data_IF_542287885263
#
_entry.id   IF_542287885263
#
_cell.length_a   1.000
_cell.length_b   1.000
_cell.length_c   1.000
_cell.angle_alpha   90.00
_cell.angle_beta   90.00
_cell.angle_gamma   90.00
#
_symmetry.space_group_name_H-M   'P 1'
#
loop_
_entity.id
_entity.type
_entity.pdbx_description
1 polymer ?
#
# COMPACT_ATOMS: atom_id res chain seq x y z
N UNK A 1 52.55 34.43 -57.58
CA UNK A 1 51.00 34.37 -57.81
C UNK A 1 50.58 33.05 -58.18
N UNK A 2 50.25 32.83 -56.90
CA UNK A 2 48.92 31.44 -56.93
C UNK A 2 48.28 31.63 -55.97
N UNK A 3 47.02 32.23 -55.86
CA UNK A 3 45.91 32.06 -54.79
C UNK A 3 45.23 31.26 -54.75
N UNK A 4 44.81 30.52 -53.05
CA UNK A 4 43.62 30.02 -52.65
C UNK A 4 42.87 28.99 -53.54
N UNK A 5 42.53 27.66 -52.57
CA UNK A 5 42.03 27.93 -50.92
C UNK A 5 41.58 27.09 -50.23
N UNK A 6 41.73 27.61 -49.07
CA UNK A 6 40.93 27.16 -47.59
C UNK A 6 39.55 26.94 -47.42
N UNK A 7 38.57 26.09 -47.30
CA UNK A 7 37.42 25.95 -47.41
C UNK A 7 36.57 24.37 -47.14
N UNK A 8 36.97 23.66 -45.90
CA UNK A 8 36.98 23.11 -45.26
C UNK A 8 36.10 22.48 -43.88
N UNK A 9 36.09 23.59 -42.90
CA UNK A 9 36.16 23.45 -41.66
C UNK A 9 34.66 23.99 -40.69
N UNK A 10 33.99 24.38 -42.11
CA UNK A 10 32.36 24.36 -41.22
C UNK A 10 31.67 23.74 -41.61
N UNK A 11 31.95 22.33 -41.96
CA UNK A 11 30.36 21.44 -42.25
C UNK A 11 30.67 20.85 -41.56
N UNK A 12 31.83 20.53 -40.34
CA UNK A 12 32.33 19.71 -39.37
C UNK A 12 31.66 19.53 -38.11
N UNK A 13 31.75 21.13 -37.54
CA UNK A 13 30.97 22.09 -36.48
C UNK A 13 29.32 22.01 -36.31
N UNK A 14 28.57 21.59 -37.36
CA UNK A 14 27.40 22.29 -37.60
C UNK A 14 26.91 21.08 -37.42
N UNK A 15 27.83 19.35 -37.99
CA UNK A 15 27.38 18.13 -37.84
C UNK A 15 27.26 17.42 -36.01
N UNK A 16 28.29 17.74 -35.71
CA UNK A 16 28.84 17.44 -34.53
C UNK A 16 28.08 18.43 -33.53
N UNK A 17 27.30 19.38 -33.38
CA UNK A 17 26.30 20.54 -32.80
C UNK A 17 24.84 19.93 -32.72
N UNK A 18 24.25 19.24 -34.15
CA UNK A 18 23.05 18.61 -34.15
C UNK A 18 22.81 17.41 -33.52
N UNK A 19 24.27 16.20 -33.63
CA UNK A 19 24.34 15.32 -32.32
C UNK A 19 24.27 15.46 -31.75
N UNK A 20 24.89 16.39 -30.84
CA UNK A 20 25.17 16.85 -29.59
C UNK A 20 23.37 17.03 -28.64
N UNK A 21 22.71 18.01 -29.75
CA UNK A 21 21.47 18.20 -29.39
C UNK A 21 20.17 16.94 -29.56
N UNK A 22 20.65 16.05 -30.53
CA UNK A 22 20.18 14.97 -30.65
C UNK A 22 19.78 13.93 -29.23
N UNK A 23 21.22 13.92 -28.80
CA UNK A 23 21.55 13.03 -27.62
C UNK A 23 21.05 13.57 -26.21
N UNK A 24 21.12 14.81 -26.31
CA UNK A 24 20.47 15.46 -24.84
C UNK A 24 18.58 15.40 -25.19
N UNK A 25 18.29 15.64 -26.45
CA UNK A 25 16.82 15.48 -26.35
C UNK A 25 16.39 14.05 -26.22
N UNK A 26 17.48 12.97 -26.35
CA UNK A 26 17.06 11.28 -26.27
C UNK A 26 16.87 10.99 -24.46
N UNK A 27 17.74 12.06 -23.70
CA UNK A 27 18.10 11.90 -22.25
C UNK A 27 17.36 12.67 -21.55
N UNK A 28 16.48 13.45 -22.02
CA UNK A 28 15.50 14.35 -21.49
C UNK A 28 14.13 13.29 -21.79
N UNK A 29 13.99 12.61 -22.56
CA UNK A 29 12.63 11.31 -22.78
C UNK A 29 13.06 10.38 -21.87
N UNK A 30 14.17 9.69 -21.24
CA UNK A 30 13.85 8.73 -21.00
C UNK A 30 13.69 8.78 -19.44
N UNK A 31 14.02 9.84 -19.10
CA UNK A 31 13.16 10.44 -17.74
C UNK A 31 11.55 10.67 -17.76
N UNK A 32 10.69 9.74 -18.20
CA UNK A 32 9.22 9.91 -18.23
C UNK A 32 9.19 8.41 -17.32
N UNK A 33 9.42 8.60 -15.72
CA UNK A 33 8.43 7.90 -15.17
C UNK A 33 7.10 7.41 -15.86
N UNK A 34 6.72 6.40 -16.07
CA UNK A 34 5.03 6.14 -16.48
C UNK A 34 4.64 6.60 -15.07
N UNK A 35 3.31 7.34 -15.12
CA UNK A 35 2.78 7.57 -13.72
C UNK A 35 2.41 6.15 -13.18
N UNK A 36 2.99 6.24 -11.73
CA UNK A 36 2.64 5.10 -11.38
C UNK A 36 0.97 4.96 -11.02
N UNK A 37 0.05 3.90 -11.55
CA UNK A 37 -1.74 3.60 -11.67
C UNK A 37 -1.64 4.42 -10.22
N UNK A 38 -2.65 5.36 -10.11
CA UNK A 38 -3.72 6.13 -9.51
C UNK A 38 -3.85 4.66 -8.26
N UNK A 39 -2.99 4.88 -7.04
CA UNK A 39 -3.36 3.74 -6.36
C UNK A 39 -5.04 3.92 -5.98
N UNK A 40 -5.29 2.41 -4.75
CA UNK A 40 -6.10 2.65 -4.49
C UNK A 40 -6.90 3.70 -3.23
N UNK A 41 -8.16 4.43 -3.57
CA UNK A 41 -8.10 5.51 -2.59
C UNK A 41 -8.20 4.65 -1.24
N UNK A 42 -8.51 3.67 -1.07
CA UNK A 42 -8.72 3.27 0.18
C UNK A 42 -10.19 3.80 0.94
N UNK A 43 -11.72 4.54 -0.08
CA UNK A 43 -12.32 5.37 0.55
C UNK A 43 -12.34 6.60 1.28
N UNK A 44 -10.99 6.76 0.95
CA UNK A 44 -11.23 8.63 0.98
C UNK A 44 -10.70 9.00 -0.16
N UNK A 45 -11.35 10.17 -0.15
CA UNK A 45 -10.62 11.52 -0.66
C UNK A 45 -9.41 12.59 -0.31
N UNK A 46 -9.67 12.67 0.51
CA UNK A 46 -8.85 12.93 1.41
C UNK A 46 -7.38 12.62 1.26
N UNK A 47 -6.85 13.66 0.46
CA UNK A 47 -5.42 13.38 -0.08
C UNK A 47 -4.21 13.02 0.73
N UNK A 48 -4.43 14.10 1.89
CA UNK A 48 -3.74 13.96 3.27
C UNK A 48 -3.87 12.97 4.48
N UNK A 49 -4.77 12.38 4.10
CA UNK A 49 -5.36 11.05 4.87
C UNK A 49 -4.68 9.66 4.07
N UNK A 50 -4.62 9.97 2.47
CA UNK A 50 -4.11 8.78 1.84
C UNK A 50 -2.52 8.80 1.82
N UNK A 51 -2.36 9.73 1.56
CA UNK A 51 -0.53 9.74 2.04
C UNK A 51 -0.06 9.34 2.83
N UNK A 52 -0.68 9.98 4.07
CA UNK A 52 -0.42 9.46 5.49
C UNK A 52 -0.83 7.96 5.60
N UNK A 53 -1.82 7.35 5.56
CA UNK A 53 -2.16 6.07 5.11
C UNK A 53 -1.13 5.37 4.49
N UNK A 54 -0.88 5.45 3.10
CA UNK A 54 0.32 5.01 2.85
C UNK A 54 1.49 4.52 2.94
N UNK A 55 2.11 6.13 3.89
CA UNK A 55 3.45 6.37 4.29
C UNK A 55 3.26 5.36 5.83
N UNK A 56 2.14 5.00 6.42
CA UNK A 56 2.35 3.79 7.40
C UNK A 56 2.48 2.26 7.10
N UNK A 57 1.95 1.94 5.93
CA UNK A 57 1.79 0.65 5.05
C UNK A 57 3.57 0.28 4.75
N UNK A 58 4.03 1.28 4.08
CA UNK A 58 5.67 1.92 4.07
C UNK A 58 6.78 1.61 5.16
N UNK A 59 5.78 2.39 6.00
CA UNK A 59 6.85 2.35 7.29
C UNK A 59 6.89 0.78 8.07
N UNK A 60 5.53 0.15 7.90
CA UNK A 60 5.64 -1.53 8.36
C UNK A 60 6.12 -2.19 7.55
N UNK A 61 6.04 -2.23 6.65
CA UNK A 61 5.90 -3.43 5.60
C UNK A 61 7.78 -3.16 5.16
N UNK A 62 7.61 -2.02 5.07
CA UNK A 62 9.68 -1.61 4.44
C UNK A 62 10.33 -1.68 5.16
N UNK A 63 10.12 -0.93 6.32
CA UNK A 63 11.30 -0.59 7.10
C UNK A 63 10.91 -0.43 8.67
N UNK A 64 9.75 -1.91 8.96
CA UNK A 64 9.63 -2.36 9.93
C UNK A 64 9.74 -1.49 11.07
N UNK A 65 9.13 0.07 11.25
CA UNK A 65 8.90 1.09 12.26
C UNK A 65 7.69 1.15 12.72
N UNK A 66 7.24 0.01 13.48
CA UNK A 66 5.82 0.14 13.81
C UNK A 66 4.88 1.64 14.55
N UNK A 67 5.92 2.40 15.30
CA UNK A 67 5.36 3.27 16.35
C UNK A 67 5.21 4.60 15.21
N UNK A 68 6.37 4.56 14.29
CA UNK A 68 5.93 5.74 13.10
C UNK A 68 4.61 5.30 12.38
N UNK A 69 4.59 4.18 11.97
CA UNK A 69 3.23 3.35 11.11
C UNK A 69 2.21 3.88 12.19
N UNK A 70 1.58 3.68 13.38
CA UNK A 70 0.99 4.16 14.22
C UNK A 70 0.99 5.44 14.21
N UNK A 71 2.04 6.43 14.34
CA UNK A 71 1.56 7.67 14.49
C UNK A 71 0.81 7.99 12.71
N UNK A 72 1.58 7.73 11.74
CA UNK A 72 0.94 8.21 10.58
C UNK A 72 -0.58 7.90 10.22
N UNK A 73 -0.76 6.49 10.38
CA UNK A 73 -2.58 5.96 10.72
C UNK A 73 -2.86 6.91 11.32
N UNK A 74 -2.40 7.85 12.66
CA UNK A 74 -3.25 8.44 13.31
C UNK A 74 -3.76 9.90 12.94
N UNK A 75 -2.43 10.28 12.25
CA UNK A 75 -2.55 11.29 10.42
C UNK A 75 -3.48 11.29 10.17
N UNK A 76 -3.58 9.85 9.31
CA UNK A 76 -4.73 9.67 8.48
C UNK A 76 -6.04 9.84 8.98
N UNK A 77 -6.47 8.92 9.83
CA UNK A 77 -7.35 9.00 11.03
C UNK A 77 -8.26 10.97 11.27
N UNK A 78 -7.05 11.09 11.57
CA UNK A 78 -7.19 12.47 12.10
C UNK A 78 -7.32 13.71 10.68
N UNK A 79 -7.36 13.63 9.41
CA UNK A 79 -7.16 14.05 8.31
C UNK A 79 -8.56 13.96 7.50
N UNK A 80 -9.24 12.85 7.91
CA UNK A 80 -10.47 12.41 7.54
C UNK A 80 -10.53 11.52 8.83
N UNK A 81 -11.90 12.31 9.57
CA UNK A 81 -12.42 11.29 10.52
C UNK A 81 -13.83 10.47 10.15
N UNK A 82 -13.93 10.15 8.55
CA UNK A 82 -14.67 9.27 8.14
C UNK A 82 -13.89 7.96 7.51
N UNK A 83 -12.56 8.58 7.33
CA UNK A 83 -11.64 7.23 6.65
C UNK A 83 -11.70 5.82 7.91
N UNK A 84 -12.80 5.38 7.09
CA UNK A 84 -12.73 3.92 8.46
C UNK A 84 -11.87 2.83 8.20
N UNK A 85 -10.97 2.60 7.01
CA UNK A 85 -9.32 1.91 6.84
C UNK A 85 -8.68 2.75 7.74
N UNK A 86 -8.86 3.92 7.69
CA UNK A 86 -7.70 4.61 8.11
C UNK A 86 -7.77 4.34 9.86
N UNK A 87 -8.91 4.55 10.61
CA UNK A 87 -9.17 3.74 11.83
C UNK A 87 -9.06 2.96 12.13
N UNK A 88 -9.60 1.93 11.40
CA UNK A 88 -9.09 0.04 11.75
C UNK A 88 -7.57 -0.11 11.99
N UNK A 89 -7.03 0.97 10.42
CA UNK A 89 -4.96 0.16 10.95
C UNK A 89 -4.59 0.90 12.53
N UNK A 90 -5.00 1.61 12.81
CA UNK A 90 -5.20 2.55 14.15
C UNK A 90 -5.38 1.38 15.00
N UNK A 91 -6.44 1.28 15.01
CA UNK A 91 -6.98 0.13 16.17
C UNK A 91 -5.92 -1.43 16.05
N UNK A 92 -5.52 -1.58 14.71
CA UNK A 92 -4.91 -2.94 14.66
C UNK A 92 -3.29 -2.42 14.99
N UNK A 93 -2.62 -1.48 15.36
CA UNK A 93 -1.35 -1.03 16.01
C UNK A 93 -1.18 -0.60 17.07
N UNK A 94 -2.18 0.00 17.84
CA UNK A 94 -2.17 0.32 19.42
C UNK A 94 -2.21 -0.79 20.33
N UNK A 95 -1.33 -0.23 20.61
CA UNK A 95 -0.95 -0.96 22.16
C UNK A 95 -2.42 -0.94 23.76
N UNK A 96 -3.29 0.18 23.64
CA UNK A 96 -3.95 0.36 24.23
C UNK A 96 -4.92 -0.21 23.98
N UNK A 97 -5.53 -1.45 24.80
CA UNK A 97 -6.80 -1.94 24.47
C UNK A 97 -8.05 -1.30 25.05
N UNK A 98 -8.25 -0.15 25.75
CA UNK A 98 -9.19 0.57 25.89
C UNK A 98 -9.66 1.63 24.42
N UNK A 99 -8.26 1.79 23.96
CA UNK A 99 -8.64 2.61 22.91
C UNK A 99 -8.96 1.60 21.77
N UNK A 100 -8.18 0.39 21.56
CA UNK A 100 -8.65 -0.17 20.21
C UNK A 100 -9.96 -0.74 20.58
N UNK A 101 -10.56 -0.93 21.99
CA UNK A 101 -12.22 -1.58 21.66
C UNK A 101 -12.62 -0.61 21.55
N UNK A 102 -12.63 0.55 21.74
CA UNK A 102 -13.16 2.03 21.39
C UNK A 102 -13.60 2.22 19.94
N UNK A 103 -12.10 1.96 19.46
CA UNK A 103 -12.28 2.12 17.94
C UNK A 103 -12.45 1.05 16.73
N UNK A 104 -12.79 -0.07 17.91
CA UNK A 104 -13.52 -1.10 16.75
C UNK A 104 -15.06 -0.69 17.32
N UNK A 105 -15.93 -0.45 18.56
CA UNK A 105 -17.07 -0.35 18.23
C UNK A 105 -17.39 0.81 17.68
N UNK A 106 -16.49 1.53 17.21
CA UNK A 106 -16.93 2.74 16.66
C UNK A 106 -17.08 2.37 14.60
N UNK A 107 -16.01 1.93 14.65
CA UNK A 107 -15.88 0.84 13.23
C UNK A 107 -16.91 0.02 12.75
N UNK A 108 -17.48 -0.67 13.74
CA UNK A 108 -18.60 -1.55 13.91
C UNK A 108 -20.10 -1.26 13.50
N UNK A 109 -20.19 -0.07 14.19
CA UNK A 109 -21.54 1.00 14.20
C UNK A 109 -21.29 2.22 12.43
N UNK A 110 -20.46 2.25 11.87
CA UNK A 110 -20.32 2.90 10.02
C UNK A 110 -19.72 1.92 9.41
N UNK A 111 -19.67 0.51 9.43
CA UNK A 111 -20.30 -1.01 8.53
C UNK A 111 -20.37 -0.17 7.07
N UNK A 112 -21.11 0.79 6.97
CA UNK A 112 -22.18 0.76 5.85
C UNK A 112 -20.94 2.30 5.29
N UNK A 113 -20.43 2.98 5.48
CA UNK A 113 -19.39 3.95 5.05
C UNK A 113 -17.98 3.12 4.10
N UNK A 114 -18.23 1.96 4.14
CA UNK A 114 -16.88 1.15 3.31
C UNK A 114 -17.40 0.48 2.34
N UNK A 115 -16.85 1.19 0.79
CA UNK A 115 -17.65 0.37 0.00
C UNK A 115 -17.39 -1.07 -0.08
N UNK A 116 -17.86 -1.81 -1.59
CA UNK A 116 -17.17 -3.52 -1.41
C UNK A 116 -16.18 -3.51 -1.58
N UNK A 117 -14.95 -3.16 -1.68
CA UNK A 117 -13.17 -3.12 -1.97
C UNK A 117 -13.19 -2.66 -0.88
N UNK A 118 -13.44 -1.76 -0.23
CA UNK A 118 -13.15 -1.71 0.96
C UNK A 118 -13.56 -2.55 2.15
N UNK A 119 -14.41 -3.46 1.97
CA UNK A 119 -15.20 -4.17 2.76
C UNK A 119 -14.11 -5.40 2.59
N UNK A 120 -13.76 -5.68 1.45
CA UNK A 120 -12.78 -7.28 1.69
C UNK A 120 -11.67 -6.78 3.00
N UNK A 121 -10.82 -5.85 2.38
CA UNK A 121 -10.41 -5.20 3.66
C UNK A 121 -10.43 -5.07 5.42
N UNK A 122 -11.28 -4.34 5.45
CA UNK A 122 -12.25 -3.96 6.51
C UNK A 122 -12.61 -5.41 7.04
N UNK A 123 -13.02 -6.54 7.22
CA UNK A 123 -13.96 -7.64 7.46
C UNK A 123 -12.41 -8.18 8.47
N UNK A 124 -11.41 -8.60 7.30
CA UNK A 124 -10.30 -9.00 7.92
C UNK A 124 -9.30 -8.73 9.15
N UNK A 125 -9.32 -6.91 8.82
CA UNK A 125 -8.74 -6.21 10.08
C UNK A 125 -9.80 -6.53 11.46
N UNK A 126 -11.18 -6.33 10.82
CA UNK A 126 -11.97 -6.55 12.41
C UNK A 126 -11.90 -7.77 13.22
N UNK A 127 -11.74 -8.88 12.12
CA UNK A 127 -11.43 -10.53 12.83
C UNK A 127 -10.25 -10.32 13.58
N UNK A 128 -8.96 -9.41 13.01
CA UNK A 128 -7.77 -9.86 13.90
C UNK A 128 -8.11 -8.76 15.18
N UNK A 129 -8.26 -7.11 14.86
CA UNK A 129 -8.76 -6.61 15.66
C UNK A 129 -9.42 -7.13 17.37
N UNK A 130 -10.98 -8.04 16.84
CA UNK A 130 -11.13 -8.63 18.34
C UNK A 130 -10.46 -10.47 18.50
N UNK A 131 -9.84 -10.61 17.41
CA UNK A 131 -8.61 -11.99 18.36
C UNK A 131 -7.44 -11.01 19.54
N UNK A 132 -6.93 -10.11 18.84
CA UNK A 132 -6.18 -9.30 19.84
C UNK A 132 -6.99 -8.39 20.99
N UNK A 133 -7.40 -8.14 20.84
CA UNK A 133 -8.90 -8.12 22.23
C UNK A 133 -8.87 -8.80 23.09
N UNK A 134 -9.23 -10.33 22.65
CA UNK A 134 -9.44 -11.32 23.28
C UNK A 134 -8.16 -11.53 24.13
N UNK A 135 -6.94 -11.82 23.20
CA UNK A 135 -5.70 -12.01 24.04
C UNK A 135 -5.07 -10.92 24.66
N UNK A 136 -5.58 -9.74 24.53
CA UNK A 136 -4.82 -8.89 26.05
C UNK A 136 -5.85 -8.84 27.20
N UNK A 137 -6.96 -9.17 26.68
CA UNK A 137 -8.37 -9.62 27.88
C UNK A 137 -7.38 -10.68 28.57
N UNK A 138 -6.86 -11.29 28.06
CA UNK A 138 -6.61 -13.43 28.92
C UNK A 138 -7.41 -14.20 28.29
N UNK A 139 -8.24 -13.95 27.14
CA UNK A 139 -9.14 -15.00 26.74
C UNK A 139 -8.49 -15.79 25.86
N UNK A 140 -9.15 -16.78 25.59
CA UNK A 140 -8.56 -17.62 24.85
C UNK A 140 -9.72 -17.65 23.41
N UNK A 141 -9.07 -17.62 22.45
CA UNK A 141 -10.11 -17.75 21.02
C UNK A 141 -10.51 -18.82 20.66
N UNK A 142 -12.13 -19.25 20.68
CA UNK A 142 -12.40 -20.35 20.33
C UNK A 142 -11.68 -20.75 18.56
N UNK A 143 -11.32 -22.19 17.98
CA UNK A 143 -10.67 -22.86 17.05
C UNK A 143 -11.52 -22.20 15.78
N UNK A 144 -12.95 -22.33 16.30
CA UNK A 144 -14.29 -21.88 14.93
C UNK A 144 -13.80 -20.66 14.57
N UNK A 145 -13.45 -19.78 15.32
CA UNK A 145 -13.30 -18.16 14.90
C UNK A 145 -11.80 -18.41 14.25
N UNK A 146 -10.90 -18.89 14.70
CA UNK A 146 -9.90 -18.80 14.26
C UNK A 146 -9.58 -19.34 12.44
N UNK A 147 -10.48 -20.76 12.38
CA UNK A 147 -10.96 -20.73 11.02
C UNK A 147 -11.35 -20.14 9.90
N UNK A 148 -12.17 -19.55 10.82
CA UNK A 148 -13.40 -18.36 10.22
C UNK A 148 -12.66 -17.19 9.66
N UNK A 149 -11.42 -16.46 10.90
CA UNK A 149 -10.82 -16.03 10.46
C UNK A 149 -9.87 -16.11 8.93
N UNK A 150 -8.73 -17.04 9.07
CA UNK A 150 -8.67 -17.87 8.18
C UNK A 150 -8.40 -17.67 6.84
N UNK A 151 -10.08 -18.34 7.10
CA UNK A 151 -10.92 -18.56 5.37
C UNK A 151 -11.01 -17.08 5.15
N UNK A 152 -11.63 -16.49 6.16
CA UNK A 152 -12.02 -15.03 5.43
C UNK A 152 -10.78 -14.24 5.01
N UNK A 153 -9.64 -14.44 5.59
CA UNK A 153 -8.68 -13.38 5.07
C UNK A 153 -8.09 -14.05 3.63
N UNK A 154 -7.83 -15.17 3.29
CA UNK A 154 -7.69 -16.01 2.09
C UNK A 154 -8.67 -15.36 1.45
N UNK A 155 -10.21 -15.31 1.16
CA UNK A 155 -11.04 -15.51 0.39
C UNK A 155 -10.85 -13.47 0.38
N UNK A 156 -10.64 -13.11 0.95
CA UNK A 156 -11.07 -11.74 0.72
C UNK A 156 -9.93 -10.86 0.32
N UNK A 157 -8.81 -10.94 0.87
CA UNK A 157 -7.20 -10.74 0.38
C UNK A 157 -7.14 -10.63 -1.28
N UNK A 158 -7.59 -12.04 -1.74
CA UNK A 158 -7.58 -12.72 -2.57
C UNK A 158 -8.42 -11.98 -3.72
N UNK A 159 -9.47 -11.95 -3.30
CA UNK A 159 -10.45 -11.13 -4.26
C UNK A 159 -9.83 -9.67 -4.59
N UNK A 160 -9.57 -9.04 -3.15
CA UNK A 160 -8.83 -7.94 -3.59
C UNK A 160 -7.47 -7.53 -4.39
N UNK A 161 -6.86 -8.34 -3.76
CA UNK A 161 -5.22 -8.47 -4.92
C UNK A 161 -5.51 -8.74 -6.55
N UNK A 162 -6.69 -9.25 -6.69
CA UNK A 162 -7.09 -9.93 -8.33
C UNK A 162 -7.36 -8.60 -8.64
N UNK A 163 -8.49 -8.15 -7.86
CA UNK A 163 -8.95 -6.72 -8.32
C UNK A 163 -7.98 -5.60 -8.64
N UNK A 164 -7.14 -5.54 -7.43
CA UNK A 164 -6.14 -4.46 -7.15
C UNK A 164 -4.61 -4.85 -7.23
N UNK A 165 -3.92 -5.52 -8.07
CA UNK A 165 -2.90 -6.24 -8.22
C UNK A 165 -1.50 -5.43 -8.18
N UNK A 166 -1.69 -3.84 -8.31
CA UNK A 166 -0.71 -2.79 -7.96
C UNK A 166 -0.62 -2.42 -6.54
N UNK A 167 -2.03 -2.79 -5.37
CA UNK A 167 -1.72 -2.46 -4.03
C UNK A 167 -0.50 -3.95 -3.51
N UNK A 168 0.98 -3.56 -3.65
CA UNK A 168 2.01 -4.83 -2.95
C UNK A 168 1.57 -4.54 -1.67
N UNK A 169 1.37 -3.78 -0.70
CA UNK A 169 1.62 -3.83 0.71
C UNK A 169 -0.18 -4.87 0.74
N UNK A 170 -0.99 -5.16 0.39
CA UNK A 170 -2.08 -6.33 0.56
C UNK A 170 -2.06 -7.32 -0.21
N UNK A 171 -1.03 -7.31 -1.11
CA UNK A 171 -0.73 -8.44 -1.77
C UNK A 171 0.44 -9.11 -1.05
N UNK A 172 1.41 -8.49 0.18
CA UNK A 172 1.99 -9.07 0.94
C UNK A 172 1.30 -9.97 2.03
N UNK A 173 0.25 -9.11 2.69
CA UNK A 173 -0.68 -9.54 3.56
C UNK A 173 -1.31 -10.71 3.32
N UNK A 174 -1.46 -11.15 1.93
CA UNK A 174 -2.06 -12.03 1.18
C UNK A 174 -1.50 -13.19 1.42
N UNK A 175 0.22 -12.88 0.95
CA UNK A 175 0.78 -13.97 0.79
C UNK A 175 1.02 -14.73 2.25
N UNK A 176 1.00 -13.65 3.33
CA UNK A 176 1.86 -14.45 4.47
C UNK A 176 0.50 -15.04 4.90
N UNK A 177 -0.65 -14.99 4.71
CA UNK A 177 -1.74 -15.89 4.70
C UNK A 177 -2.04 -17.01 4.00
N UNK A 178 -1.72 -16.78 2.71
CA UNK A 178 -1.51 -18.43 2.13
C UNK A 178 -0.03 -19.25 2.85
N UNK A 179 0.79 -18.58 3.41
CA UNK A 179 2.22 -19.02 4.42
C UNK A 179 1.37 -19.74 5.27
N UNK A 180 0.75 -19.18 5.87
CA UNK A 180 -0.08 -19.08 7.98
C UNK A 180 -0.63 -20.64 7.49
N UNK A 181 -1.67 -20.83 5.92
CA UNK A 181 -2.88 -21.87 6.01
C UNK A 181 -1.93 -22.89 5.22
N UNK A 182 -1.44 -22.68 4.23
CA UNK A 182 -0.99 -23.82 3.11
C UNK A 182 0.52 -23.92 3.23
N UNK A 183 1.64 -23.18 3.81
CA UNK A 183 3.30 -23.32 3.83
C UNK A 183 3.97 -22.62 2.61
N UNK A 184 5.14 -22.59 3.19
CA UNK A 184 5.83 -21.89 2.43
C UNK A 184 5.58 -22.14 0.77
N UNK A 185 5.56 -23.35 0.10
CA UNK A 185 5.48 -23.49 -1.06
C UNK A 185 4.44 -23.09 -1.79
N UNK A 186 3.50 -22.83 -0.95
CA UNK A 186 2.14 -22.51 -2.01
C UNK A 186 2.46 -21.12 -1.28
N UNK A 187 2.78 -20.15 -0.72
CA UNK A 187 3.35 -18.66 -0.56
C UNK A 187 4.57 -18.32 -1.60
N UNK A 188 5.12 -19.13 -1.96
CA UNK A 188 6.14 -19.47 -2.81
C UNK A 188 5.76 -19.02 -4.77
N UNK A 189 4.51 -19.81 -4.83
CA UNK A 189 4.24 -20.33 -6.03
C UNK A 189 3.00 -19.62 -6.41
N UNK A 190 2.83 -18.35 -5.21
CA UNK A 190 1.66 -17.28 -5.12
C UNK A 190 2.49 -16.04 -5.39
N UNK A 191 3.93 -16.15 -5.71
CA UNK A 191 4.69 -14.84 -6.04
C UNK A 191 5.33 -14.45 -7.40
N UNK A 192 5.18 -15.89 -7.82
CA UNK A 192 6.06 -16.09 -9.50
C UNK A 192 4.14 -15.75 -10.21
#
# INVERSE_FOLDING_TARGET
>A
MNEIPCGTHRRCATALMRCALLALGLILSACRHAPRSAGFSYGTDNAVALAAFNRGWMQIMDEGRWTAAERSFREAADADPSFILGAALVARITTDLDERQALLANIEANLDRADTDCRLLLDVFLMNIRAMNARDEGRAMPAVFNEERRSLALRNFGAFVTAHPQEPYIQAEYIEWIHAVHGAEAALEAME
#
